data_IF_428090633407
#
_entry.id   IF_428090633407
#
_cell.length_a   1.000
_cell.length_b   1.000
_cell.length_c   1.000
_cell.angle_alpha   90.00
_cell.angle_beta   90.00
_cell.angle_gamma   90.00
#
_symmetry.space_group_name_H-M   'P 1'
#
loop_
_entity.id
_entity.type
_entity.pdbx_description
1 polymer ?
#
# COMPACT_ATOMS: atom_id res chain seq x y z
N UNK A 1 -24.69 -15.33 -5.45
CA UNK A 1 -22.95 -16.02 -5.39
C UNK A 1 -22.52 -14.44 -4.94
N UNK A 2 -21.97 -14.32 -3.73
CA UNK A 2 -21.10 -13.02 -2.85
C UNK A 2 -19.95 -12.84 -4.03
N UNK A 3 -20.37 -11.74 -4.78
CA UNK A 3 -18.97 -11.26 -5.19
C UNK A 3 -17.99 -10.31 -4.70
N UNK A 4 -17.22 -11.13 -3.84
CA UNK A 4 -16.41 -10.45 -3.08
C UNK A 4 -14.89 -10.36 -4.09
N UNK A 5 -14.71 -9.04 -3.73
CA UNK A 5 -13.61 -8.48 -4.29
C UNK A 5 -12.19 -7.63 -3.52
N UNK A 6 -11.28 -8.27 -3.76
CA UNK A 6 -9.92 -8.27 -3.00
C UNK A 6 -8.86 -7.17 -3.36
N UNK A 7 -8.71 -5.89 -2.76
CA UNK A 7 -7.48 -5.00 -2.29
C UNK A 7 -6.27 -4.91 -1.99
N UNK A 8 -5.70 -5.24 -2.85
CA UNK A 8 -3.90 -4.96 -2.07
C UNK A 8 -3.59 -3.83 -2.03
N UNK A 9 -3.40 -3.12 -0.89
CA UNK A 9 -3.25 -1.56 -0.82
C UNK A 9 -1.59 -1.71 -0.15
N UNK A 10 -0.67 -1.14 -1.52
CA UNK A 10 0.33 -2.27 -1.80
C UNK A 10 1.36 -1.23 -1.01
N UNK A 11 1.88 -0.98 -0.12
CA UNK A 11 3.11 -0.29 0.69
C UNK A 11 4.05 -0.66 0.50
N UNK A 12 4.92 0.11 -0.08
CA UNK A 12 6.41 -0.12 -0.76
C UNK A 12 6.93 -0.18 0.47
N UNK A 13 7.91 -1.60 0.83
CA UNK A 13 8.74 -2.16 1.51
C UNK A 13 8.27 -2.51 2.61
N UNK A 14 6.64 -3.03 2.32
CA UNK A 14 6.22 -3.91 3.59
C UNK A 14 5.75 -5.39 3.24
N UNK A 15 6.95 -6.40 2.73
CA UNK A 15 6.30 -7.45 1.81
C UNK A 15 5.40 -7.58 0.64
N UNK A 16 5.07 -6.31 0.26
CA UNK A 16 4.17 -6.38 -1.27
C UNK A 16 3.88 -7.49 -2.14
N UNK A 17 5.22 -7.54 -2.37
CA UNK A 17 5.95 -8.32 -3.67
C UNK A 17 5.87 -9.49 -3.16
N UNK A 18 6.15 -9.88 -2.79
CA UNK A 18 5.91 -11.93 -1.41
C UNK A 18 4.54 -12.13 -1.65
N UNK A 19 3.43 -11.14 -0.84
CA UNK A 19 2.03 -11.28 -1.21
C UNK A 19 1.59 -11.02 -2.39
N UNK A 20 2.12 -10.26 -3.53
CA UNK A 20 1.55 -10.44 -4.85
C UNK A 20 1.55 -11.34 -5.54
N UNK A 21 2.75 -12.61 -5.49
CA UNK A 21 3.00 -13.66 -5.53
C UNK A 21 2.08 -14.61 -5.71
N UNK A 22 1.55 -14.23 -3.96
CA UNK A 22 0.97 -15.40 -3.45
C UNK A 22 -0.92 -15.09 -4.08
N UNK A 23 -0.79 -14.08 -4.23
CA UNK A 23 -2.36 -13.66 -5.07
C UNK A 23 -2.21 -13.54 -6.78
N UNK A 24 -1.21 -13.62 -7.54
CA UNK A 24 -1.16 -14.29 -8.85
C UNK A 24 -1.50 -15.90 -8.95
N UNK A 25 -0.96 -16.48 -8.17
CA UNK A 25 -0.74 -18.35 -8.03
C UNK A 25 -2.13 -18.86 -7.94
N UNK A 26 -3.13 -17.73 -6.74
CA UNK A 26 -4.40 -17.45 -6.17
C UNK A 26 -5.59 -17.27 -6.98
N UNK A 27 -5.55 -16.04 -7.69
CA UNK A 27 -6.54 -15.10 -8.53
C UNK A 27 -6.22 -15.90 -10.11
N UNK A 28 -5.14 -16.19 -10.46
CA UNK A 28 -4.82 -16.27 -11.64
C UNK A 28 -5.47 -15.38 -12.80
N UNK A 29 -5.94 -15.56 -13.20
CA UNK A 29 -6.81 -14.52 -14.77
C UNK A 29 -8.08 -13.49 -14.37
N UNK A 30 -8.10 -13.66 -12.75
CA UNK A 30 -8.75 -13.12 -11.84
C UNK A 30 -8.02 -11.83 -10.74
N UNK A 31 -6.67 -12.06 -11.48
CA UNK A 31 -5.68 -11.03 -10.45
C UNK A 31 -5.43 -9.87 -11.83
N UNK A 32 -5.34 -8.81 -11.21
CA UNK A 32 -4.96 -7.71 -11.93
C UNK A 32 -3.73 -6.91 -10.99
N UNK A 33 -2.59 -6.45 -11.64
CA UNK A 33 -1.29 -5.92 -11.21
C UNK A 33 -1.41 -5.07 -11.73
N UNK A 34 -1.70 -3.25 -10.95
CA UNK A 34 -1.69 -2.27 -11.56
C UNK A 34 -0.41 -1.08 -11.19
N UNK A 35 0.37 -1.86 -10.23
CA UNK A 35 1.70 -1.39 -9.96
C UNK A 35 2.58 -0.40 -10.98
N UNK A 36 1.72 0.78 -10.47
CA UNK A 36 2.88 1.92 -11.59
C UNK A 36 3.12 2.66 -10.70
N UNK A 37 4.62 3.69 -10.93
CA UNK A 37 4.86 4.19 -10.14
C UNK A 37 4.74 5.76 -10.70
N UNK A 38 3.78 6.01 -10.38
CA UNK A 38 2.60 7.55 -10.60
C UNK A 38 2.53 7.87 -9.07
N UNK A 39 3.24 8.62 -8.60
CA UNK A 39 3.19 8.55 -6.85
C UNK A 39 1.86 9.48 -6.57
N UNK A 40 1.55 10.02 -7.87
CA UNK A 40 0.22 11.56 -7.72
C UNK A 40 -0.46 11.31 -7.50
N UNK A 41 -1.06 10.43 -8.34
CA UNK A 41 -2.32 9.76 -8.42
C UNK A 41 -2.66 8.57 -7.55
N UNK A 42 -3.50 8.72 -6.25
CA UNK A 42 -4.39 7.61 -5.99
C UNK A 42 -5.57 7.81 -5.94
N UNK A 43 -6.04 6.55 -5.88
CA UNK A 43 -7.59 5.84 -6.18
C UNK A 43 -8.08 5.61 -4.88
N UNK A 44 -9.09 6.71 -4.78
CA UNK A 44 -10.11 6.51 -3.54
C UNK A 44 -11.02 5.86 -3.71
N UNK A 45 -12.68 6.20 -3.28
CA UNK A 45 -14.05 5.26 -3.12
C UNK A 45 -14.44 5.16 -4.81
N UNK A 46 -14.51 6.82 -5.26
CA UNK A 46 -14.73 7.13 -7.42
C UNK A 46 -14.38 6.61 -7.99
N UNK A 47 -12.46 6.49 -7.98
CA UNK A 47 -11.58 5.98 -8.90
C UNK A 47 -11.91 4.42 -8.98
N UNK A 48 -11.76 3.97 -7.73
CA UNK A 48 -12.16 2.64 -7.31
C UNK A 48 -13.41 1.75 -8.19
N UNK A 49 -14.29 2.67 -7.62
CA UNK A 49 -15.49 2.28 -8.67
C UNK A 49 -15.52 2.82 -10.13
N UNK A 50 -14.67 3.20 -10.39
CA UNK A 50 -14.58 3.20 -12.12
C UNK A 50 -13.55 2.05 -12.70
N UNK A 51 -12.94 1.65 -11.99
CA UNK A 51 -12.14 0.88 -12.15
C UNK A 51 -12.88 -0.49 -11.73
N UNK A 52 -13.78 -0.92 -10.77
CA UNK A 52 -14.61 -2.30 -11.11
C UNK A 52 -15.73 -2.15 -12.09
N UNK A 53 -16.19 -0.76 -12.49
CA UNK A 53 -16.94 -1.01 -13.70
C UNK A 53 -16.74 -1.71 -14.64
N UNK A 54 -14.82 -1.10 -15.52
CA UNK A 54 -14.27 -1.64 -16.48
C UNK A 54 -13.72 -2.80 -16.47
N UNK A 55 -13.83 -3.52 -15.47
CA UNK A 55 -12.62 -4.74 -15.26
C UNK A 55 -13.79 -5.39 -13.93
N UNK A 56 -14.82 -5.75 -14.58
CA UNK A 56 -15.55 -6.58 -14.23
C UNK A 56 -15.22 -8.01 -13.71
N UNK A 57 -14.57 -8.56 -14.75
CA UNK A 57 -13.79 -9.82 -14.23
C UNK A 57 -13.09 -10.03 -13.13
N UNK A 58 -12.00 -8.81 -12.75
CA UNK A 58 -11.07 -8.97 -11.48
C UNK A 58 -11.81 -9.45 -10.67
N UNK A 59 -10.85 -10.05 -9.85
CA UNK A 59 -11.03 -10.18 -8.33
C UNK A 59 -10.79 -10.01 -7.31
N UNK A 60 -9.33 -9.61 -7.59
CA UNK A 60 -7.93 -9.28 -7.44
C UNK A 60 -7.20 -8.30 -7.70
N UNK A 61 -7.61 -6.87 -6.75
CA UNK A 61 -6.14 -6.06 -7.76
C UNK A 61 -4.78 -6.03 -6.60
N UNK A 62 -4.04 -5.44 -7.15
CA UNK A 62 -2.89 -4.91 -6.17
C UNK A 62 -1.97 -3.86 -6.84
N UNK A 63 -2.07 -2.46 -6.04
CA UNK A 63 -1.47 -1.29 -6.31
C UNK A 63 -1.13 -0.36 -5.19
N UNK A 64 0.26 0.40 -5.85
CA UNK A 64 0.57 1.51 -4.59
C UNK A 64 -0.44 2.66 -4.87
N UNK A 65 -1.67 2.57 -5.54
CA UNK A 65 -2.43 3.60 -6.48
C UNK A 65 -3.84 3.62 -5.10
N UNK A 66 -4.28 2.40 -4.85
CA UNK A 66 -5.56 2.24 -3.88
C UNK A 66 -5.31 2.40 -1.86
N UNK A 67 -6.22 3.55 -1.95
CA UNK A 67 -5.87 3.54 -0.65
C UNK A 67 -6.62 2.83 0.31
N UNK A 68 -7.44 3.31 1.62
CA UNK A 68 -8.32 2.65 2.77
C UNK A 68 -9.52 3.16 2.05
N UNK A 69 -9.66 4.24 1.58
CA UNK A 69 -10.97 4.65 0.77
C UNK A 69 -11.60 4.01 -0.42
N UNK A 70 -11.87 2.26 0.04
CA UNK A 70 -12.65 1.97 -0.88
C UNK A 70 -14.20 1.20 -0.93
N UNK A 71 -14.81 0.94 -2.00
CA UNK A 71 -16.52 0.96 -1.60
C UNK A 71 -16.94 0.04 -1.04
N UNK A 72 -16.58 -0.15 0.21
CA UNK A 72 -17.22 -1.19 0.79
C UNK A 72 -18.55 -1.17 1.24
N UNK A 73 -19.34 -0.18 1.49
CA UNK A 73 -20.83 0.20 2.00
C UNK A 73 -21.46 -0.27 0.21
N UNK A 74 -21.17 -0.38 -0.97
CA UNK A 74 -21.65 -0.69 -1.67
C UNK A 74 -22.46 -2.29 -1.97
N UNK A 75 -23.93 -2.02 -2.49
CA UNK A 75 -24.35 -3.36 -2.24
C UNK A 75 -24.07 -4.21 -3.85
N UNK A 76 -23.76 -3.79 -4.56
CA UNK A 76 -23.28 -4.69 -5.54
C UNK A 76 -21.77 -4.92 -5.49
N UNK A 77 -21.14 -5.15 -4.71
CA UNK A 77 -19.53 -5.94 -4.87
C UNK A 77 -19.32 -6.34 -2.87
N UNK A 78 -18.63 -7.07 -2.68
CA UNK A 78 -18.09 -7.40 -1.03
C UNK A 78 -16.87 -7.17 -1.03
N UNK A 79 -16.52 -5.91 -0.86
CA UNK A 79 -15.02 -5.30 -0.87
C UNK A 79 -13.99 -5.53 0.43
N UNK A 80 -13.38 -5.86 0.22
CA UNK A 80 -12.18 -5.95 1.08
C UNK A 80 -10.99 -5.55 0.77
N UNK A 81 -10.36 -4.58 1.58
CA UNK A 81 -8.84 -4.31 1.67
C UNK A 81 -8.32 -5.42 2.35
N UNK A 82 -6.72 -5.48 2.12
CA UNK A 82 -5.70 -5.68 2.41
C UNK A 82 -4.81 -5.08 2.43
N UNK A 83 -3.46 -4.54 3.53
CA UNK A 83 -2.60 -4.06 3.67
C UNK A 83 -1.56 -4.42 4.82
N UNK A 84 -0.30 -4.09 4.51
CA UNK A 84 1.22 -4.52 5.42
C UNK A 84 1.78 -3.52 5.51
N UNK A 85 1.77 -3.13 6.80
CA UNK A 85 2.80 -2.35 7.51
C UNK A 85 3.87 -2.88 8.23
N UNK A 86 4.73 -1.40 8.62
CA UNK A 86 6.05 -2.28 8.86
C UNK A 86 6.41 -1.05 9.91
N UNK A 87 7.36 -1.81 10.86
CA UNK A 87 8.25 -0.46 11.68
C UNK A 87 8.60 0.20 10.60
N UNK A 88 8.18 1.60 10.98
CA UNK A 88 8.66 2.80 9.84
C UNK A 88 10.34 2.63 9.55
N UNK A 89 11.14 2.93 10.81
CA UNK A 89 12.31 3.00 10.10
C UNK A 89 12.73 1.54 9.77
N UNK A 90 13.04 0.43 9.35
CA UNK A 90 12.92 -0.52 9.15
C UNK A 90 12.47 -0.82 7.69
N UNK A 91 11.44 0.17 7.39
CA UNK A 91 10.71 0.34 6.25
C UNK A 91 11.75 0.98 5.53
N UNK A 92 11.84 2.63 6.45
CA UNK A 92 12.93 3.82 5.57
C UNK A 92 14.30 2.53 5.10
N UNK A 93 15.04 1.96 5.91
CA UNK A 93 16.02 1.49 5.76
C UNK A 93 16.08 -0.01 4.32
N UNK A 94 15.16 -0.49 4.51
CA UNK A 94 14.69 -1.40 3.46
C UNK A 94 14.29 -0.50 2.09
N UNK A 95 13.98 0.70 2.29
CA UNK A 95 13.91 1.82 0.55
C UNK A 95 15.07 1.83 0.58
N UNK A 96 16.00 2.81 1.65
CA UNK A 96 17.18 3.12 1.31
C UNK A 96 18.49 2.12 0.26
N UNK A 97 18.48 0.86 1.19
CA UNK A 97 19.36 -0.45 0.76
C UNK A 97 18.56 -1.06 -0.72
N UNK A 98 17.23 -0.86 -0.84
CA UNK A 98 16.30 -1.41 -2.33
C UNK A 98 16.80 -0.44 -3.51
N UNK A 99 17.01 0.70 -3.14
CA UNK A 99 17.52 1.58 -4.00
C UNK A 99 18.76 1.50 -4.61
N UNK A 100 19.90 1.77 -3.22
CA UNK A 100 21.19 1.19 -3.43
C UNK A 100 21.47 0.86 -4.52
N UNK A 101 20.93 -1.19 -4.17
CA UNK A 101 21.38 -1.83 -5.00
C UNK A 101 20.50 -2.23 -6.12
N UNK A 102 19.72 -1.59 -6.33
CA UNK A 102 19.01 -2.08 -7.52
C UNK A 102 19.84 -1.35 -8.73
N UNK A 103 20.02 -2.74 -9.31
CA UNK A 103 21.00 -1.68 -10.66
C UNK A 103 19.71 -1.25 -12.02
N UNK A 104 18.53 -2.06 -11.65
CA UNK A 104 17.05 -1.82 -12.57
C UNK A 104 16.62 -0.37 -11.92
N UNK A 105 17.15 1.32 -12.70
CA UNK A 105 16.15 2.33 -12.72
C UNK A 105 17.02 3.13 -11.43
N UNK A 106 17.01 4.47 -11.72
CA UNK A 106 16.84 5.55 -10.69
C UNK A 106 15.71 5.98 -9.78
N UNK A 107 14.91 4.89 -9.53
CA UNK A 107 14.00 5.49 -8.23
C UNK A 107 14.51 6.59 -7.37
N UNK A 108 15.39 5.94 -6.84
CA UNK A 108 15.79 7.29 -5.87
C UNK A 108 17.38 7.58 -5.63
N UNK A 109 18.17 8.31 -6.90
CA UNK A 109 19.41 8.54 -7.08
C UNK A 109 20.32 8.89 -5.94
N UNK A 110 19.65 9.36 -4.70
CA UNK A 110 20.23 10.09 -3.85
C UNK A 110 20.82 9.02 -2.68
N UNK A 111 19.61 7.71 -2.73
CA UNK A 111 20.36 6.42 -1.96
C UNK A 111 21.72 5.83 -2.70
N UNK A 112 21.97 5.90 -3.91
CA UNK A 112 23.15 5.22 -4.93
C UNK A 112 24.40 6.14 -4.40
N UNK A 113 23.96 7.85 -4.08
CA UNK A 113 25.28 8.19 -3.65
C UNK A 113 25.84 8.68 -2.66
N UNK A 114 24.53 8.78 -1.19
CA UNK A 114 25.05 9.35 -0.08
C UNK A 114 25.02 8.11 0.81
N UNK A 115 26.11 8.18 1.99
CA UNK A 115 25.39 7.23 3.10
C UNK A 115 24.10 7.14 3.47
N UNK A 116 23.67 6.27 4.39
CA UNK A 116 22.76 6.26 5.30
C UNK A 116 22.29 7.18 5.83
N UNK A 117 23.36 8.10 6.58
CA UNK A 117 23.18 9.19 7.30
C UNK A 117 23.00 10.66 6.61
N UNK A 118 24.13 11.09 5.91
CA UNK A 118 23.35 11.92 5.20
C UNK A 118 22.18 11.72 3.70
N UNK A 119 22.33 10.56 3.93
CA UNK A 119 20.52 10.47 3.10
C UNK A 119 19.44 10.32 3.88
N UNK A 120 19.77 9.76 5.26
CA UNK A 120 18.46 10.29 5.84
C UNK A 120 17.95 11.99 6.30
N UNK A 121 19.56 12.43 6.65
CA UNK A 121 19.56 14.07 6.72
C UNK A 121 18.59 14.16 5.43
N UNK A 122 19.10 14.37 4.59
CA UNK A 122 18.13 15.01 3.04
C UNK A 122 16.88 14.33 2.65
N UNK A 123 16.81 13.29 2.81
CA UNK A 123 15.04 12.38 3.51
C UNK A 123 14.24 13.56 4.24
N UNK A 124 14.83 14.04 5.43
CA UNK A 124 14.22 14.99 6.53
C UNK A 124 13.69 16.24 6.13
N UNK A 125 15.03 16.68 5.66
CA UNK A 125 14.91 18.07 4.97
C UNK A 125 14.20 18.41 3.60
N UNK A 126 13.62 17.55 3.13
CA UNK A 126 12.81 17.92 1.29
C UNK A 126 11.29 17.11 1.92
N UNK A 127 10.89 18.14 1.80
CA UNK A 127 9.17 18.11 2.22
C UNK A 127 8.51 17.44 0.65
N UNK A 128 9.02 17.66 -0.36
CA UNK A 128 8.83 16.68 -1.13
C UNK A 128 8.70 15.31 -1.23
N UNK A 129 8.87 14.24 -0.11
CA UNK A 129 9.67 12.93 0.28
C UNK A 129 8.41 12.34 0.99
N UNK A 130 7.80 12.99 1.15
CA UNK A 130 6.54 12.28 1.74
C UNK A 130 5.95 11.11 1.99
N UNK A 131 6.04 10.62 0.85
CA UNK A 131 6.51 8.79 0.86
C UNK A 131 7.22 7.80 1.12
N UNK A 132 8.06 8.69 1.68
CA UNK A 132 9.18 8.49 2.76
C UNK A 132 9.29 8.67 3.96
N UNK A 133 8.86 9.73 4.28
CA UNK A 133 9.00 9.96 6.09
C UNK A 133 7.52 9.43 6.50
N UNK A 134 6.33 9.83 5.85
CA UNK A 134 5.05 9.26 6.18
C UNK A 134 4.90 8.69 5.58
N UNK A 135 5.39 7.69 4.38
CA UNK A 135 4.96 6.63 3.30
C UNK A 135 3.78 6.09 3.77
N UNK A 136 3.31 4.89 4.79
CA UNK A 136 2.83 4.28 5.04
C UNK A 136 1.48 4.75 5.49
N UNK A 137 1.08 5.93 6.23
CA UNK A 137 -0.05 6.77 6.49
C UNK A 137 -0.81 7.53 4.63
N UNK A 138 0.65 8.10 4.33
CA UNK A 138 0.75 8.70 2.71
C UNK A 138 0.06 7.40 1.51
N UNK A 139 0.64 5.97 1.56
CA UNK A 139 -0.13 5.09 0.95
C UNK A 139 -1.73 5.10 1.43
N UNK A 140 -1.84 4.76 2.64
CA UNK A 140 -3.14 4.03 3.19
C UNK A 140 -4.37 5.36 2.81
N UNK A 141 -4.09 6.39 3.28
CA UNK A 141 -4.83 7.51 3.41
C UNK A 141 -4.93 8.48 2.14
N UNK A 142 -3.87 8.17 0.84
CA UNK A 142 -4.41 8.86 -0.22
C UNK A 142 -4.10 10.35 -0.53
N UNK A 143 -3.62 10.90 0.37
CA UNK A 143 -2.74 12.63 0.64
C UNK A 143 -4.26 13.29 1.31
N UNK A 144 -4.53 13.11 2.40
CA UNK A 144 -5.33 14.29 2.76
C UNK A 144 -4.61 14.64 3.84
N UNK A 145 -4.81 16.12 3.94
CA UNK A 145 -4.51 17.09 4.12
C UNK A 145 -4.41 16.94 6.11
N UNK A 146 -3.52 17.17 6.81
CA UNK A 146 -3.99 16.74 8.02
C UNK A 146 -4.47 17.61 9.35
N UNK A 147 -5.44 18.20 8.40
CA UNK A 147 -7.15 18.79 8.89
C UNK A 147 -7.62 17.73 9.28
N UNK A 148 -7.77 16.86 8.28
CA UNK A 148 -8.74 15.44 8.51
C UNK A 148 -8.46 14.08 8.78
N UNK A 149 -6.88 14.21 9.34
CA UNK A 149 -6.39 13.07 10.27
C UNK A 149 -7.24 12.36 11.15
N UNK A 150 -7.67 12.93 12.38
CA UNK A 150 -8.75 12.66 12.87
C UNK A 150 -9.53 11.61 12.91
N UNK A 151 -10.33 12.26 11.67
CA UNK A 151 -11.23 11.35 11.22
C UNK A 151 -11.23 10.56 10.15
N UNK A 152 -10.29 10.14 9.10
CA UNK A 152 -9.95 9.55 8.66
C UNK A 152 -8.80 8.49 9.53
N UNK A 153 -8.31 8.23 10.27
CA UNK A 153 -8.11 7.69 11.66
C UNK A 153 -9.49 6.79 11.94
N UNK A 154 -10.35 7.51 12.82
CA UNK A 154 -11.76 6.76 13.54
C UNK A 154 -11.91 5.82 11.73
N UNK A 155 -12.38 6.47 10.60
CA UNK A 155 -13.34 5.64 9.88
C UNK A 155 -11.58 4.70 9.13
N UNK A 156 -10.23 4.69 9.48
CA UNK A 156 -9.81 3.57 9.32
C UNK A 156 -9.98 2.34 10.18
N UNK A 157 -10.16 3.28 12.02
CA UNK A 157 -10.39 1.98 12.61
C UNK A 157 -11.84 1.49 12.64
N UNK A 158 -12.60 1.82 12.09
CA UNK A 158 -14.04 1.25 11.90
C UNK A 158 -14.06 0.27 10.75
N UNK A 159 -13.16 0.73 9.66
CA UNK A 159 -12.84 -0.61 9.04
C UNK A 159 -12.16 -2.10 9.12
N UNK A 160 -11.36 -1.46 10.10
CA UNK A 160 -10.34 -2.75 10.53
C UNK A 160 -11.22 -3.59 11.58
N UNK A 161 -12.21 -2.97 12.54
CA UNK A 161 -13.08 -3.39 13.47
C UNK A 161 -14.43 -4.71 12.73
N UNK A 162 -14.64 -3.90 11.44
CA UNK A 162 -15.77 -4.61 10.49
C UNK A 162 -15.01 -5.53 9.80
N UNK A 163 -13.70 -5.55 9.82
CA UNK A 163 -13.00 -6.98 8.92
C UNK A 163 -13.15 -6.42 7.86
N UNK A 164 -13.47 -4.78 7.19
CA UNK A 164 -13.25 -4.70 5.70
C UNK A 164 -11.73 -4.50 5.15
N UNK A 165 -10.81 -3.93 6.34
CA UNK A 165 -9.88 -3.32 6.09
C UNK A 165 -8.88 -4.64 6.76
N UNK A 166 -8.30 -5.36 6.42
CA UNK A 166 -7.08 -6.58 7.10
C UNK A 166 -5.83 -5.71 7.29
N UNK A 167 -5.35 -5.18 8.65
CA UNK A 167 -3.80 -4.92 8.20
C UNK A 167 -3.40 -5.69 9.06
N UNK A 168 -2.12 -6.18 8.79
CA UNK A 168 -1.20 -7.08 8.90
C UNK A 168 0.17 -5.63 9.27
N UNK A 169 0.72 -6.37 10.32
CA UNK A 169 2.19 -5.99 10.47
C UNK A 169 3.20 -6.83 10.35
N UNK A 170 4.35 -6.62 9.88
CA UNK A 170 5.04 -7.60 9.00
C UNK A 170 5.81 -8.36 10.32
N UNK A 171 6.40 -7.59 11.29
CA UNK A 171 6.86 -8.47 12.17
C UNK A 171 6.14 -9.96 13.00
N UNK A 172 4.33 -9.63 13.04
CA UNK A 172 3.78 -10.59 13.58
C UNK A 172 3.92 -11.49 12.23
N UNK A 173 4.09 -11.43 10.99
CA UNK A 173 4.13 -12.56 10.37
C UNK A 173 5.50 -13.25 10.28
N UNK A 174 6.39 -12.80 10.85
CA UNK A 174 7.80 -13.43 11.41
C UNK A 174 8.12 -14.56 12.16
N UNK A 175 7.03 -14.13 13.42
CA UNK A 175 7.06 -15.11 14.79
C UNK A 175 6.94 -16.61 13.90
N UNK A 176 7.69 -17.64 14.33
CA UNK A 176 7.29 -19.12 14.09
C UNK A 176 6.21 -19.21 14.89
N UNK A 177 5.01 -19.66 14.34
CA UNK A 177 4.04 -20.15 14.52
C UNK A 177 4.59 -21.60 15.56
N UNK A 178 3.92 -20.71 16.49
CA UNK A 178 3.89 -22.39 17.59
C UNK A 178 2.73 -22.79 17.58
N UNK A 179 2.84 -24.25 16.55
CA UNK A 179 1.90 -25.05 16.22
C UNK A 179 2.08 -26.31 17.70
#
# INVERSE_FOLDING_TARGET
>A
MNNSIWFNIHIPKCAGSSFVSILKRNFRAGFADGRSFDPVNKYGEAETQQILKIFSRIRCFSDHKFTYHLPYDRPEYHVRGIAFVREPTERFISHYFYCRHNSQGDFDPLAKQLDITAYTRAVIQDQNRVGLVNGQTYHLMGDRSSQYFQQNFELLKQRIEQQQLLLFRFPDLMKPACF
#
